data_IF_110130905117
#
_entry.id   IF_110130905117
#
_cell.length_a   1.000
_cell.length_b   1.000
_cell.length_c   1.000
_cell.angle_alpha   90.00
_cell.angle_beta   90.00
_cell.angle_gamma   90.00
#
_symmetry.space_group_name_H-M   'P 1'
#
loop_
_entity.id
_entity.type
_entity.pdbx_description
1 polymer ?
#
# COMPACT_ATOMS: atom_id res chain seq x y z
N UNK A 1 -16.34 3.89 -5.88
CA UNK A 1 -15.64 3.57 -4.79
C UNK A 1 -16.29 1.63 -4.71
N UNK A 2 -16.52 0.87 -5.86
CA UNK A 2 -17.07 -0.17 -6.17
C UNK A 2 -15.95 -1.36 -5.56
N UNK A 3 -15.82 -2.33 -5.08
CA UNK A 3 -14.91 -3.08 -4.30
C UNK A 3 -13.74 -3.15 -5.28
N UNK A 4 -13.92 -3.58 -6.52
CA UNK A 4 -12.73 -3.95 -7.81
C UNK A 4 -12.25 -2.56 -7.60
N UNK A 5 -12.57 -1.29 -7.20
CA UNK A 5 -11.57 -0.24 -7.65
C UNK A 5 -10.87 -0.27 -6.30
N UNK A 6 -11.62 -0.41 -4.80
CA UNK A 6 -10.69 -0.91 -4.01
C UNK A 6 -9.57 -1.78 -3.52
N UNK A 7 -9.43 -3.11 -4.72
CA UNK A 7 -9.08 -4.21 -5.11
C UNK A 7 -7.86 -3.49 -5.79
N UNK A 8 -7.85 -2.85 -7.06
CA UNK A 8 -7.17 -1.85 -7.98
C UNK A 8 -6.52 -1.29 -7.49
N UNK A 9 -6.86 -0.25 -6.23
CA UNK A 9 -6.23 0.66 -5.72
C UNK A 9 -4.70 0.00 -4.44
N UNK A 10 -5.06 -1.04 -3.98
CA UNK A 10 -4.69 -2.06 -3.37
C UNK A 10 -3.25 -2.92 -4.03
N UNK A 11 -3.39 -3.72 -5.53
CA UNK A 11 -2.52 -3.81 -6.56
C UNK A 11 -1.75 -2.75 -6.81
N UNK A 12 -2.24 -1.56 -7.09
CA UNK A 12 -1.43 -0.11 -7.41
C UNK A 12 -0.84 0.41 -6.01
N UNK A 13 -0.91 0.22 -5.17
CA UNK A 13 -0.13 0.32 -3.73
C UNK A 13 0.49 -0.88 -3.03
N UNK A 14 0.59 -2.02 -3.53
CA UNK A 14 1.14 -2.90 -3.43
C UNK A 14 2.88 -2.96 -4.13
N UNK A 15 2.55 -2.61 -5.62
CA UNK A 15 3.56 -2.19 -6.31
C UNK A 15 4.61 -0.99 -6.25
N UNK A 16 3.74 0.10 -5.36
CA UNK A 16 4.23 1.14 -4.80
C UNK A 16 5.34 0.87 -3.50
N UNK A 17 4.84 -0.39 -3.03
CA UNK A 17 5.55 -0.97 -1.53
C UNK A 17 6.70 -1.25 -2.05
N UNK A 18 6.84 -2.10 -3.25
CA UNK A 18 7.70 -2.84 -4.44
C UNK A 18 9.02 -1.94 -4.85
N UNK A 19 8.45 -0.54 -5.09
CA UNK A 19 9.80 0.27 -5.60
C UNK A 19 10.04 1.02 -4.95
N UNK A 20 9.20 1.22 -3.72
CA UNK A 20 9.95 2.15 -2.04
C UNK A 20 10.84 1.26 -1.69
N UNK A 21 10.71 -0.69 -1.45
CA UNK A 21 11.62 -1.28 -0.85
C UNK A 21 12.91 -1.68 -1.57
N UNK A 22 12.40 -1.34 -3.41
CA UNK A 22 13.78 -1.42 -4.27
C UNK A 22 14.70 -0.66 -3.56
N UNK A 23 14.21 0.66 -3.94
CA UNK A 23 14.67 2.13 -3.79
C UNK A 23 15.60 2.13 -2.65
N UNK A 24 14.97 1.41 -1.25
CA UNK A 24 15.09 1.44 0.36
C UNK A 24 16.35 0.54 0.03
N UNK A 25 17.15 -0.47 -0.79
CA UNK A 25 18.38 -1.22 -0.96
C UNK A 25 19.40 -0.91 -1.67
N UNK A 26 18.91 0.22 -2.71
CA UNK A 26 20.53 0.69 -2.85
C UNK A 26 20.92 1.88 -2.64
N UNK A 27 20.45 2.91 -1.89
CA UNK A 27 20.78 4.25 -1.36
C UNK A 27 20.21 4.69 -0.35
N UNK A 28 21.11 5.07 0.81
CA UNK A 28 20.52 5.79 2.02
C UNK A 28 19.15 5.94 1.88
N UNK A 29 17.89 5.24 2.53
CA UNK A 29 16.73 5.58 3.31
C UNK A 29 16.44 6.82 3.88
N UNK A 30 16.46 7.99 3.29
CA UNK A 30 15.86 9.24 3.54
C UNK A 30 14.85 9.35 3.88
N UNK A 31 13.94 8.33 3.82
CA UNK A 31 12.07 8.24 3.34
C UNK A 31 11.89 6.67 3.73
N UNK A 32 12.41 5.96 4.58
CA UNK A 32 11.82 5.30 5.20
C UNK A 32 10.37 5.47 5.93
N UNK A 33 9.93 6.77 6.41
CA UNK A 33 8.39 7.21 6.73
C UNK A 33 7.51 6.61 5.38
N UNK A 34 8.02 6.69 4.06
CA UNK A 34 7.54 6.51 3.15
C UNK A 34 6.53 5.09 3.44
N UNK A 35 7.44 4.21 3.34
CA UNK A 35 7.19 2.73 3.37
C UNK A 35 6.26 2.32 4.42
N UNK A 36 6.38 3.25 5.63
CA UNK A 36 5.54 2.99 6.92
C UNK A 36 3.82 3.73 6.58
N UNK A 37 3.79 4.39 6.01
CA UNK A 37 2.53 5.31 5.14
C UNK A 37 1.76 4.78 4.54
N UNK A 38 2.78 3.80 3.18
CA UNK A 38 2.01 3.11 2.09
C UNK A 38 1.17 1.74 3.08
N UNK A 39 2.05 1.07 3.84
CA UNK A 39 1.75 -0.20 4.73
C UNK A 39 0.57 0.02 5.36
N UNK A 40 0.45 1.39 5.85
CA UNK A 40 -0.73 1.35 6.38
C UNK A 40 -2.09 1.99 5.53
N UNK A 41 -1.72 2.35 4.28
CA UNK A 41 -3.02 2.64 3.83
C UNK A 41 -3.59 0.91 3.22
N UNK A 42 -2.37 0.14 2.75
CA UNK A 42 -2.87 -1.00 2.21
C UNK A 42 -3.57 -1.80 3.67
N UNK A 43 -3.34 -1.70 4.72
CA UNK A 43 -3.78 -2.23 5.89
C UNK A 43 -5.35 -1.53 6.32
N UNK A 44 -5.79 -0.52 5.90
CA UNK A 44 -6.84 0.33 5.75
C UNK A 44 -7.73 0.24 4.81
N UNK A 45 -7.34 0.14 3.54
CA UNK A 45 -8.16 -0.36 2.41
C UNK A 45 -8.81 -2.22 2.71
N UNK A 46 -7.97 -2.90 3.21
CA UNK A 46 -8.15 -4.22 3.98
C UNK A 46 -8.62 -4.06 4.68
N UNK A 47 -8.85 -3.13 5.97
CA UNK A 47 -10.14 -3.35 7.02
C UNK A 47 -11.42 -2.87 5.71
N UNK A 48 -11.48 -1.84 4.96
CA UNK A 48 -12.63 -1.94 4.54
C UNK A 48 -13.64 -2.52 3.99
N UNK A 49 -12.35 -3.02 2.90
CA UNK A 49 -12.87 -4.01 2.07
C UNK A 49 -13.47 -5.44 3.16
N UNK A 50 -12.98 -5.35 3.91
CA UNK A 50 -13.52 -6.67 4.81
C UNK A 50 -15.00 -6.10 5.84
N UNK A 51 -14.71 -5.11 6.02
CA UNK A 51 -16.02 -4.26 6.97
C UNK A 51 -17.27 -4.00 5.77
N UNK A 52 -17.21 -4.38 4.04
CA UNK A 52 -17.90 -4.44 3.25
C UNK A 52 -18.45 -5.29 2.55
N UNK A 53 -17.56 -6.55 3.23
CA UNK A 53 -18.00 -7.88 3.10
C UNK A 53 -18.88 -8.86 4.04
N UNK A 54 -18.41 -8.08 5.44
CA UNK A 54 -19.40 -8.45 6.56
C UNK A 54 -21.14 -7.79 6.48
#
# INVERSE_FOLDING_TARGET
MSQDELQSTLEDLEKRLFELRSQAVTEKLENSKGIINVRRDIARIRTVLHERTE
#
